data_IF_216339158821
#
_entry.id   IF_216339158821
#
_cell.length_a   1.000
_cell.length_b   1.000
_cell.length_c   1.000
_cell.angle_alpha   90.00
_cell.angle_beta   90.00
_cell.angle_gamma   90.00
#
_symmetry.space_group_name_H-M   'P 1'
#
loop_
_entity.id
_entity.type
_entity.pdbx_description
1 polymer ?
#
# COMPACT_ATOMS: atom_id res chain seq x y z
N UNK A 1 6.80 -5.21 41.28
CA UNK A 1 6.44 -5.32 39.84
C UNK A 1 6.77 -6.68 39.92
N UNK A 2 5.32 -7.12 38.83
CA UNK A 2 4.83 -8.21 38.81
C UNK A 2 4.48 -8.65 37.45
N UNK A 3 5.81 -8.25 36.58
CA UNK A 3 6.04 -8.48 34.82
C UNK A 3 6.06 -9.59 34.36
N UNK A 4 5.97 -11.12 34.63
CA UNK A 4 5.36 -12.54 34.22
C UNK A 4 3.85 -12.57 33.20
N UNK A 5 2.87 -11.56 33.72
CA UNK A 5 1.78 -11.61 33.25
C UNK A 5 1.31 -9.96 32.58
N UNK A 6 2.32 -9.42 32.28
CA UNK A 6 1.82 -8.17 31.42
C UNK A 6 2.25 -8.11 30.29
N UNK A 7 1.56 -7.57 29.49
CA UNK A 7 2.10 -7.29 27.79
C UNK A 7 2.72 -6.23 27.61
N UNK A 8 4.34 -6.99 26.64
CA UNK A 8 5.19 -6.26 26.54
C UNK A 8 4.89 -4.59 25.17
N UNK A 9 3.87 -4.76 24.81
CA UNK A 9 3.63 -2.95 23.97
C UNK A 9 3.02 -2.71 24.76
N UNK A 10 1.87 -2.57 25.38
CA UNK A 10 0.98 -1.94 26.26
C UNK A 10 1.11 -1.88 27.66
N UNK A 11 1.73 -2.70 28.52
CA UNK A 11 1.97 -2.94 29.53
C UNK A 11 0.76 -3.15 30.40
N UNK A 12 -0.80 -3.83 30.05
CA UNK A 12 -1.65 -3.53 30.57
C UNK A 12 -1.33 -5.97 30.58
N UNK A 13 -1.62 -5.94 32.49
CA UNK A 13 -2.18 -7.44 32.59
C UNK A 13 -2.96 -7.85 31.43
N UNK A 14 -2.48 -9.42 31.17
CA UNK A 14 -2.68 -10.45 30.62
C UNK A 14 -3.53 -11.44 30.76
N UNK A 15 -4.81 -12.12 30.52
CA UNK A 15 -5.21 -12.89 30.56
C UNK A 15 -4.68 -13.94 30.01
N UNK A 16 -4.49 -15.14 30.95
CA UNK A 16 -3.48 -16.82 31.27
C UNK A 16 -3.68 -17.12 29.81
N UNK A 17 -4.31 -17.14 28.84
CA UNK A 17 -4.74 -17.52 27.77
C UNK A 17 -4.69 -16.58 26.56
N UNK A 18 -4.92 -15.83 26.72
CA UNK A 18 -5.11 -14.35 25.80
C UNK A 18 -3.73 -13.57 25.38
N UNK A 19 -2.74 -14.31 24.61
CA UNK A 19 -1.16 -13.84 24.98
C UNK A 19 -0.49 -14.82 23.37
N UNK A 20 0.38 -14.20 22.91
CA UNK A 20 1.20 -14.99 22.14
C UNK A 20 2.46 -14.57 22.56
N UNK A 21 3.26 -15.71 22.52
CA UNK A 21 4.98 -15.32 22.86
C UNK A 21 5.63 -14.75 21.51
N UNK A 22 6.55 -13.84 21.89
CA UNK A 22 7.04 -12.68 21.21
C UNK A 22 8.28 -13.49 20.31
N UNK A 23 9.03 -14.67 21.06
CA UNK A 23 10.36 -15.24 19.84
C UNK A 23 9.40 -16.94 19.13
N UNK A 24 7.94 -16.57 18.95
CA UNK A 24 7.64 -18.12 18.46
C UNK A 24 7.86 -17.58 16.79
N UNK A 25 8.60 -18.22 16.35
CA UNK A 25 9.56 -18.14 14.98
C UNK A 25 8.18 -17.58 13.71
N UNK A 26 6.99 -18.27 14.37
CA UNK A 26 5.88 -17.98 13.51
C UNK A 26 5.19 -16.98 12.81
N UNK A 27 5.45 -15.91 13.98
CA UNK A 27 4.80 -14.55 13.88
C UNK A 27 5.85 -13.58 13.43
N UNK A 28 7.00 -13.61 13.55
CA UNK A 28 8.03 -12.58 13.30
C UNK A 28 8.12 -11.26 14.34
N UNK A 29 7.43 -11.61 15.59
CA UNK A 29 7.05 -10.36 16.06
C UNK A 29 8.24 -9.53 16.47
N UNK A 30 9.59 -9.78 16.62
CA UNK A 30 10.82 -9.23 17.06
C UNK A 30 10.94 -8.35 15.66
N UNK A 31 10.87 -8.82 14.68
CA UNK A 31 11.21 -7.87 13.45
C UNK A 31 10.15 -7.15 12.82
N UNK A 32 8.66 -7.48 13.42
CA UNK A 32 7.46 -6.51 13.35
C UNK A 32 7.88 -5.40 14.16
N UNK A 33 7.85 -5.27 15.45
CA UNK A 33 8.41 -4.35 16.48
C UNK A 33 9.49 -3.62 16.09
N UNK A 34 10.50 -4.39 15.62
CA UNK A 34 11.90 -3.21 15.27
C UNK A 34 11.33 -2.32 13.77
N UNK A 35 10.77 -3.12 12.66
CA UNK A 35 10.55 -2.46 11.39
C UNK A 35 9.65 -1.01 11.95
N UNK A 36 8.77 -1.21 13.07
CA UNK A 36 7.78 -0.17 13.43
C UNK A 36 8.47 0.79 14.30
N UNK A 37 8.61 0.49 15.31
CA UNK A 37 9.12 1.49 16.58
C UNK A 37 11.08 1.65 16.10
N UNK A 38 11.96 0.95 15.63
CA UNK A 38 13.48 0.61 16.07
C UNK A 38 13.58 0.53 17.28
N UNK A 39 12.83 -0.49 18.28
CA UNK A 39 13.12 -0.93 19.38
C UNK A 39 13.69 -2.68 19.21
N UNK A 40 14.49 -2.52 19.35
CA UNK A 40 15.18 -4.11 19.32
C UNK A 40 14.80 -4.86 20.81
N UNK A 41 13.82 -6.13 20.66
CA UNK A 41 13.55 -7.04 21.77
C UNK A 41 14.41 -8.23 21.88
N UNK A 42 15.04 -8.12 22.65
CA UNK A 42 15.71 -9.42 23.08
C UNK A 42 15.51 -10.59 24.26
N UNK A 43 15.70 -11.43 24.05
CA UNK A 43 15.21 -12.54 24.96
C UNK A 43 16.32 -13.03 26.29
N UNK A 44 15.05 -12.81 27.21
CA UNK A 44 16.23 -12.89 28.72
C UNK A 44 16.32 -11.08 29.50
N UNK A 45 15.89 -10.34 28.24
CA UNK A 45 16.03 -8.44 29.11
C UNK A 45 15.75 -8.49 30.10
N UNK A 46 14.96 -9.23 30.57
CA UNK A 46 14.33 -9.05 32.03
C UNK A 46 12.90 -8.60 32.07
N UNK A 47 12.51 -8.44 30.70
CA UNK A 47 11.35 -7.87 30.50
C UNK A 47 9.96 -8.77 30.15
N UNK A 48 8.54 -8.75 30.12
CA UNK A 48 7.60 -9.13 29.74
C UNK A 48 8.22 -9.81 27.90
N UNK A 49 7.94 -11.59 27.84
CA UNK A 49 8.14 -12.27 26.82
C UNK A 49 6.42 -12.28 25.96
N UNK A 50 5.74 -11.86 26.14
CA UNK A 50 4.31 -12.01 25.82
C UNK A 50 3.66 -10.68 25.29
N UNK A 51 3.18 -10.85 24.60
CA UNK A 51 2.00 -9.67 23.65
C UNK A 51 0.68 -9.94 24.02
N UNK A 52 -0.24 -9.24 24.44
CA UNK A 52 -1.67 -9.43 24.64
C UNK A 52 -2.01 -9.89 22.98
N UNK A 53 -3.19 -10.75 22.79
CA UNK A 53 -4.17 -10.80 21.18
C UNK A 53 -3.66 -9.21 20.51
N UNK A 54 -4.98 -8.16 21.59
CA UNK A 54 -4.92 -6.74 20.98
C UNK A 54 -3.62 -6.39 20.55
N UNK A 55 -2.94 -6.45 21.28
CA UNK A 55 -1.64 -5.81 20.27
C UNK A 55 -0.65 -6.65 19.52
N UNK A 56 -0.74 -7.94 19.45
CA UNK A 56 -0.63 -8.62 18.31
C UNK A 56 -1.31 -8.47 16.96
N UNK A 57 -2.17 -7.77 17.16
CA UNK A 57 -3.53 -7.71 15.52
C UNK A 57 -3.01 -6.81 15.66
N UNK A 58 -2.49 -5.51 15.84
CA UNK A 58 -2.69 -4.38 15.74
C UNK A 58 -1.11 -4.03 15.42
N UNK A 59 -0.72 -4.47 15.72
CA UNK A 59 1.30 -5.01 15.09
C UNK A 59 1.19 -5.06 14.18
N UNK A 60 0.49 -6.06 13.71
CA UNK A 60 0.33 -7.02 12.47
C UNK A 60 -0.30 -5.94 11.11
N UNK A 61 -1.86 -5.39 11.85
CA UNK A 61 -2.50 -4.05 10.76
C UNK A 61 -1.49 -3.16 9.97
N UNK A 62 -1.01 -2.76 11.66
CA UNK A 62 0.26 -1.24 11.35
C UNK A 62 1.18 -1.72 10.51
N UNK A 63 1.92 -2.93 10.50
CA UNK A 63 2.89 -3.48 9.13
C UNK A 63 2.47 -3.75 7.90
N UNK A 64 1.38 -3.98 7.58
CA UNK A 64 0.81 -3.78 6.64
C UNK A 64 0.37 -2.55 5.88
N UNK A 65 -0.29 -1.68 6.70
CA UNK A 65 -0.54 -0.41 6.73
C UNK A 65 0.40 0.17 6.18
N UNK A 66 2.05 0.16 6.97
CA UNK A 66 3.30 0.85 6.53
C UNK A 66 3.51 0.08 5.45
N UNK A 67 3.52 -0.96 4.90
CA UNK A 67 3.96 -1.41 3.44
C UNK A 67 2.95 -1.43 2.06
N UNK A 68 1.89 -1.18 3.12
CA UNK A 68 0.76 0.09 1.61
C UNK A 68 1.21 1.14 1.43
N UNK A 69 1.50 2.03 2.49
CA UNK A 69 1.84 3.56 2.13
C UNK A 69 3.01 3.60 1.43
N UNK A 70 4.44 2.68 1.68
CA UNK A 70 5.78 2.42 0.94
C UNK A 70 5.11 2.32 -0.58
N UNK A 71 4.84 1.39 -0.58
CA UNK A 71 4.15 1.07 -2.27
C UNK A 71 3.49 2.11 -2.57
N UNK A 72 2.78 3.02 -2.09
CA UNK A 72 1.90 4.12 -2.90
C UNK A 72 2.91 5.01 -3.50
N UNK A 73 3.51 5.10 -2.10
CA UNK A 73 4.63 6.20 -2.08
C UNK A 73 5.93 6.19 -3.43
N UNK A 74 6.39 5.05 -3.72
CA UNK A 74 7.17 4.58 -4.65
C UNK A 74 6.50 4.26 -5.72
N UNK A 75 5.07 3.92 -5.98
CA UNK A 75 4.59 4.06 -7.38
C UNK A 75 4.29 5.76 -7.65
N UNK A 76 4.14 6.51 -6.99
CA UNK A 76 3.59 8.19 -7.09
C UNK A 76 4.92 8.46 -7.53
N UNK A 77 5.88 8.22 -7.05
CA UNK A 77 7.20 8.86 -7.32
C UNK A 77 7.71 8.34 -8.72
N UNK A 78 7.31 6.77 -8.87
CA UNK A 78 8.29 6.13 -10.32
C UNK A 78 6.86 6.84 -11.51
N UNK A 79 5.45 7.46 -11.15
CA UNK A 79 4.89 8.43 -12.32
C UNK A 79 5.10 9.47 -12.42
N UNK A 80 5.58 10.24 -11.34
CA UNK A 80 6.03 11.67 -11.31
C UNK A 80 7.31 11.65 -12.58
N UNK A 81 8.73 10.77 -12.14
CA UNK A 81 9.92 10.76 -12.71
C UNK A 81 9.58 10.32 -14.28
N UNK A 82 8.62 9.36 -14.69
CA UNK A 82 8.02 9.02 -15.74
C UNK A 82 7.73 10.04 -16.92
N UNK A 83 7.03 11.42 -16.04
CA UNK A 83 6.30 12.12 -16.46
C UNK A 83 7.38 13.20 -17.40
N UNK A 84 8.17 13.87 -16.32
CA UNK A 84 9.63 14.05 -16.31
C UNK A 84 10.24 13.95 -17.67
N UNK A 85 10.11 13.02 -17.99
CA UNK A 85 10.93 12.05 -19.31
C UNK A 85 10.40 12.62 -20.13
N UNK A 86 8.99 12.90 -20.77
CA UNK A 86 8.48 13.55 -22.08
C UNK A 86 9.16 14.53 -21.93
N UNK A 87 10.55 15.25 -22.04
CA UNK A 87 10.92 16.30 -22.58
C UNK A 87 11.05 16.61 -24.31
N UNK A 88 9.38 17.03 -24.54
CA UNK A 88 9.50 17.87 -25.82
C UNK A 88 10.24 17.15 -27.16
N UNK A 89 9.56 16.95 -28.16
CA UNK A 89 9.70 16.69 -29.71
C UNK A 89 10.07 17.97 -29.65
N UNK A 90 11.31 18.31 -30.49
CA UNK A 90 11.15 19.90 -30.87
C UNK A 90 10.59 19.27 -32.14
N UNK A 91 9.09 19.49 -32.81
CA UNK A 91 8.60 19.65 -33.40
C UNK A 91 9.01 21.08 -34.19
N UNK A 92 9.66 21.27 -35.46
CA UNK A 92 9.75 22.15 -35.94
C UNK A 92 8.52 22.68 -36.23
N UNK A 93 8.11 23.82 -35.64
CA UNK A 93 6.97 24.60 -35.84
C UNK A 93 6.66 24.76 -37.50
N UNK A 94 5.70 24.07 -37.74
CA UNK A 94 5.82 25.11 -39.29
C UNK A 94 5.66 26.22 -39.16
N UNK A 95 6.45 26.93 -39.89
CA UNK A 95 6.01 28.30 -40.07
C UNK A 95 5.01 28.61 -40.97
N UNK A 96 3.92 28.91 -40.38
CA UNK A 96 2.81 29.47 -41.14
C UNK A 96 2.66 30.98 -41.72
N UNK A 97 3.48 30.75 -42.59
CA UNK A 97 4.03 31.79 -43.96
C UNK A 97 2.43 32.13 -44.34
N UNK A 98 1.77 32.93 -43.59
CA UNK A 98 0.53 32.83 -44.32
C UNK A 98 0.45 33.64 -45.80
N UNK A 99 -0.37 32.52 -46.75
CA UNK A 99 -0.78 33.21 -47.82
C UNK A 99 -2.25 32.53 -47.60
N UNK A 100 -3.12 33.55 -48.14
CA UNK A 100 -4.93 33.23 -48.18
C UNK A 100 -5.23 32.10 -49.15
N UNK A 101 -6.31 31.58 -48.85
CA UNK A 101 -6.78 30.58 -49.67
C UNK A 101 -7.15 29.03 -49.45
N UNK A 102 -8.10 28.53 -48.94
CA UNK A 102 -9.83 28.68 -49.51
C UNK A 102 -9.99 27.30 -48.68
N UNK A 103 -11.63 27.63 -47.77
CA UNK A 103 -12.56 27.12 -47.54
C UNK A 103 -12.98 25.63 -47.69
N UNK A 104 -13.96 25.27 -47.16
CA UNK A 104 -14.49 23.64 -47.36
C UNK A 104 -13.88 22.42 -46.61
N UNK A 105 -14.90 21.79 -45.57
CA UNK A 105 -15.78 21.20 -45.30
C UNK A 105 -16.20 20.52 -43.96
N UNK A 106 -17.43 20.92 -43.56
CA UNK A 106 -17.93 19.78 -42.25
C UNK A 106 -17.88 18.25 -42.78
N UNK A 107 -17.97 17.74 -41.66
CA UNK A 107 -18.44 16.59 -41.65
C UNK A 107 -18.85 15.59 -40.26
N UNK A 108 -20.14 15.40 -40.26
CA UNK A 108 -21.24 14.81 -38.92
C UNK A 108 -21.19 13.63 -39.58
N UNK A 109 -21.53 12.83 -38.12
CA UNK A 109 -22.33 11.76 -38.06
C UNK A 109 -21.76 10.12 -37.66
N UNK A 110 -21.76 9.35 -36.70
CA UNK A 110 -23.03 8.36 -36.32
C UNK A 110 -22.98 7.94 -37.57
N UNK A 111 -23.41 6.25 -36.78
CA UNK A 111 -23.70 5.36 -35.97
C UNK A 111 -23.91 4.03 -36.14
N UNK A 112 -23.91 3.11 -35.01
CA UNK A 112 -24.58 1.70 -34.73
C UNK A 112 -24.03 0.39 -35.35
N UNK A 113 -24.30 -0.55 -35.29
CA UNK A 113 -25.01 -1.22 -33.67
C UNK A 113 -24.86 -2.77 -34.38
N UNK A 114 -24.17 -3.69 -33.22
CA UNK A 114 -25.27 -4.86 -32.84
C UNK A 114 -24.91 -6.24 -32.15
N UNK A 115 -25.38 -6.33 -30.88
CA UNK A 115 -26.58 -7.22 -30.38
C UNK A 115 -25.37 -9.08 -30.69
N UNK A 116 -25.52 -10.23 -29.88
CA UNK A 116 -26.39 -10.19 -28.98
C UNK A 116 -25.89 -11.29 -27.89
N UNK A 117 -26.40 -11.36 -26.85
CA UNK A 117 -27.39 -11.82 -26.16
C UNK A 117 -27.14 -13.52 -25.47
N UNK A 118 -27.78 -14.03 -24.20
CA UNK A 118 -27.65 -14.95 -23.47
C UNK A 118 -26.93 -15.46 -22.53
N UNK A 119 -26.92 -15.42 -21.06
CA UNK A 119 -27.79 -16.40 -20.12
C UNK A 119 -27.56 -18.12 -20.33
N UNK A 120 -26.98 -18.22 -18.56
CA UNK A 120 -27.34 -19.53 -18.23
C UNK A 120 -26.77 -19.37 -16.60
N UNK A 121 -27.81 -18.88 -15.53
CA UNK A 121 -28.27 -19.25 -14.65
C UNK A 121 -27.99 -20.56 -14.30
N UNK A 122 -28.01 -20.44 -12.54
CA UNK A 122 -27.91 -21.81 -11.79
C UNK A 122 -27.65 -22.72 -11.51
N UNK A 123 -26.98 -22.91 -10.57
CA UNK A 123 -26.79 -23.93 -9.31
C UNK A 123 -26.20 -23.41 -8.24
#
# INVERSE_FOLDING_TARGET
>A
MNFPLMCRLCLIPNQVNQTVEIFDDSNEIPEKILELTNIHVENGDGLPQEVCVVCWEQLDRSITFKRQIQKAESLLRQHLAQQDNFSFCPSPAPVITGDPLSEEEEGKMAQDNERDEKDELES
#
